data_IF_256419462710
#
_entry.id   IF_256419462710
#
_cell.length_a   1.000
_cell.length_b   1.000
_cell.length_c   1.000
_cell.angle_alpha   90.00
_cell.angle_beta   90.00
_cell.angle_gamma   90.00
#
_symmetry.space_group_name_H-M   'P 1'
#
loop_
_entity.id
_entity.type
_entity.pdbx_description
1 polymer ?
#
# COMPACT_ATOMS: atom_id res chain seq x y z
N UNK A 1 3.71 -8.30 -18.50
CA UNK A 1 1.95 -8.72 -17.80
C UNK A 1 1.46 -7.46 -16.88
N UNK A 2 1.12 -6.82 -17.39
CA UNK A 2 0.08 -6.60 -16.43
C UNK A 2 -0.87 -7.21 -15.36
N UNK A 3 -0.42 -6.98 -14.10
CA UNK A 3 -1.68 -7.96 -13.52
C UNK A 3 -2.65 -6.85 -13.05
N UNK A 4 -3.30 -7.67 -12.97
CA UNK A 4 -4.76 -7.56 -13.24
C UNK A 4 -5.42 -8.24 -12.04
N UNK A 5 -6.24 -7.42 -11.09
CA UNK A 5 -7.01 -7.45 -9.82
C UNK A 5 -8.40 -7.94 -10.30
N UNK A 6 -9.09 -9.23 -9.93
CA UNK A 6 -10.50 -8.92 -9.68
C UNK A 6 -11.20 -9.09 -8.73
N UNK A 7 -12.43 -7.99 -8.37
CA UNK A 7 -13.16 -7.78 -7.22
C UNK A 7 -14.68 -8.43 -7.19
N UNK A 8 -15.03 -9.06 -6.03
CA UNK A 8 -16.78 -9.10 -6.53
C UNK A 8 -17.20 -8.18 -5.36
N UNK A 9 -18.12 -7.18 -5.89
CA UNK A 9 -19.02 -6.36 -5.30
C UNK A 9 -20.27 -6.90 -5.04
N UNK A 10 -20.78 -7.45 -4.07
CA UNK A 10 -22.11 -7.99 -3.51
C UNK A 10 -22.79 -7.20 -3.21
N UNK A 11 -23.58 -6.81 -3.46
CA UNK A 11 -25.18 -6.40 -2.98
C UNK A 11 -26.02 -7.10 -2.08
N UNK A 12 -25.90 -6.30 -0.91
CA UNK A 12 -26.87 -7.93 0.33
C UNK A 12 -27.40 -6.27 0.90
N UNK A 13 -27.99 -5.76 -0.17
CA UNK A 13 -29.30 -4.37 0.53
C UNK A 13 -30.67 -4.71 -0.07
N UNK A 14 -31.89 -4.29 0.59
CA UNK A 14 -32.54 -4.58 0.25
C UNK A 14 -32.94 -3.51 -1.11
N UNK A 15 -32.46 -2.84 -1.98
CA UNK A 15 -32.54 -2.04 -3.14
C UNK A 15 -31.54 -2.16 -4.38
N UNK A 16 -31.97 -1.42 -4.95
CA UNK A 16 -30.66 -1.70 -6.62
C UNK A 16 -29.75 -0.50 -5.81
N UNK A 17 -28.50 -0.55 -6.19
CA UNK A 17 -27.88 0.16 -6.00
C UNK A 17 -27.05 1.07 -7.02
N UNK A 18 -26.53 2.34 -7.42
CA UNK A 18 -26.33 2.73 -8.63
C UNK A 18 -25.28 3.37 -8.35
N UNK A 19 -24.23 2.43 -8.97
CA UNK A 19 -22.43 2.74 -8.99
C UNK A 19 -22.03 3.92 -10.49
N UNK A 20 -21.17 5.02 -9.45
CA UNK A 20 -20.92 5.75 -10.69
C UNK A 20 -19.05 5.47 -10.35
N UNK A 21 -18.70 6.03 -11.40
CA UNK A 21 -17.37 6.40 -11.39
C UNK A 21 -16.57 7.44 -11.81
N UNK A 22 -15.73 7.81 -10.62
CA UNK A 22 -14.97 9.16 -11.16
C UNK A 22 -13.78 9.42 -10.49
N UNK A 23 -13.04 11.12 -10.34
CA UNK A 23 -12.36 11.12 -9.56
C UNK A 23 -12.75 12.69 -8.91
N UNK A 24 -13.26 12.37 -7.37
CA UNK A 24 -13.21 13.64 -7.12
C UNK A 24 -14.45 14.34 -7.47
N UNK A 25 -14.29 15.14 -8.07
CA UNK A 25 -15.71 16.50 -8.75
C UNK A 25 -16.71 15.88 -10.09
N UNK A 26 -16.33 14.72 -10.52
CA UNK A 26 -16.46 14.10 -11.79
C UNK A 26 -16.56 12.79 -11.71
N UNK A 27 -18.02 12.32 -11.64
CA UNK A 27 -18.67 11.07 -11.84
C UNK A 27 -19.17 10.31 -12.82
N UNK A 28 -19.04 9.38 -13.67
CA UNK A 28 -20.00 9.23 -14.53
C UNK A 28 -20.41 8.17 -14.16
N UNK A 29 -22.33 7.71 -14.75
CA UNK A 29 -22.63 6.64 -14.29
C UNK A 29 -22.18 5.48 -14.79
N UNK A 30 -21.68 4.30 -14.38
CA UNK A 30 -20.99 3.36 -14.39
C UNK A 30 -21.66 2.02 -14.61
N UNK A 31 -22.84 2.02 -13.75
CA UNK A 31 -23.80 0.31 -13.43
C UNK A 31 -24.63 0.71 -12.28
N UNK A 32 -25.84 -0.22 -12.64
CA UNK A 32 -26.76 -0.57 -11.56
C UNK A 32 -26.37 -2.08 -11.24
N UNK A 33 -26.98 -2.43 -9.74
CA UNK A 33 -26.55 -2.94 -9.12
C UNK A 33 -27.72 -3.97 -8.46
N UNK A 34 -28.57 -4.49 -8.73
CA UNK A 34 -29.81 -5.11 -8.03
C UNK A 34 -29.62 -5.50 -6.89
N UNK A 35 -30.48 -5.87 -5.63
CA UNK A 35 -30.42 -6.23 -4.36
C UNK A 35 -30.20 -8.20 -4.86
N UNK A 36 -29.29 -8.67 -4.34
CA UNK A 36 -28.97 -9.64 -4.27
C UNK A 36 -27.59 -10.19 -5.32
N UNK A 37 -27.39 -9.48 -6.21
CA UNK A 37 -26.68 -9.47 -7.23
C UNK A 37 -25.16 -8.66 -7.07
N UNK A 38 -24.53 -9.35 -7.46
CA UNK A 38 -22.94 -9.35 -7.41
C UNK A 38 -22.40 -8.44 -9.11
N UNK A 39 -21.64 -7.85 -9.15
CA UNK A 39 -20.34 -7.32 -10.07
C UNK A 39 -19.47 -7.40 -10.13
N UNK A 40 -18.40 -7.95 -11.21
CA UNK A 40 -17.26 -8.09 -10.79
C UNK A 40 -16.71 -7.10 -11.63
N UNK A 41 -15.78 -6.29 -10.72
CA UNK A 41 -14.38 -5.37 -10.97
C UNK A 41 -13.41 -5.60 -11.16
N UNK A 42 -13.05 -5.22 -12.70
CA UNK A 42 -11.31 -5.95 -13.11
C UNK A 42 -10.55 -4.27 -13.27
N UNK A 43 -9.78 -4.39 -12.36
CA UNK A 43 -8.68 -3.00 -12.33
C UNK A 43 -7.57 -3.39 -12.61
N UNK A 44 -6.75 -2.90 -13.27
CA UNK A 44 -5.33 -3.24 -13.64
C UNK A 44 -4.67 -2.31 -12.31
N UNK A 45 -3.69 -3.29 -11.75
CA UNK A 45 -2.78 -2.49 -10.85
C UNK A 45 -2.25 -1.80 -11.74
N UNK A 46 -1.94 -1.35 -13.22
CA UNK A 46 -1.23 -0.03 -13.36
C UNK A 46 -2.64 1.34 -14.19
N UNK A 47 -3.64 0.68 -13.58
CA UNK A 47 -4.80 1.77 -14.26
C UNK A 47 -4.67 2.72 -13.66
N UNK A 48 -5.10 3.82 -13.91
CA UNK A 48 -4.95 5.58 -12.96
C UNK A 48 -6.41 5.36 -11.75
N UNK A 49 -5.93 5.76 -10.53
CA UNK A 49 -6.58 5.99 -9.42
C UNK A 49 -8.55 6.05 -9.92
N UNK A 50 -9.53 5.32 -9.17
CA UNK A 50 -10.84 5.68 -9.57
C UNK A 50 -11.47 5.62 -8.09
N UNK A 51 -12.62 6.21 -8.02
CA UNK A 51 -13.35 6.08 -6.70
C UNK A 51 -14.84 5.86 -7.62
N UNK A 52 -15.36 4.78 -6.73
CA UNK A 52 -16.55 4.55 -6.68
C UNK A 52 -17.38 4.75 -6.32
N UNK A 53 -18.12 5.16 -6.40
CA UNK A 53 -19.58 6.00 -5.50
C UNK A 53 -21.06 5.08 -5.89
N UNK A 54 -21.14 4.90 -4.48
CA UNK A 54 -22.12 3.58 -4.62
C UNK A 54 -23.30 4.52 -3.69
N UNK A 55 -24.39 4.33 -4.15
CA UNK A 55 -26.35 4.89 -3.80
C UNK A 55 -26.83 4.42 -3.91
N UNK A 56 -27.61 3.83 -2.73
CA UNK A 56 -29.87 3.07 -3.01
C UNK A 56 -30.41 4.22 -3.87
N UNK A 57 -30.49 5.50 -3.76
CA UNK A 57 -31.32 6.68 -4.11
C UNK A 57 -30.21 7.97 -3.85
N UNK A 58 -31.50 8.63 -4.60
CA UNK A 58 -30.72 10.07 -4.79
C UNK A 58 -30.17 11.14 -3.44
N UNK A 59 -30.84 10.57 -1.86
CA UNK A 59 -31.23 11.40 -0.98
C UNK A 59 -30.07 10.84 -0.09
N UNK A 60 -29.58 9.11 -0.19
CA UNK A 60 -28.55 8.71 0.81
C UNK A 60 -27.33 9.47 0.65
N UNK A 61 -26.57 9.40 2.00
CA UNK A 61 -25.08 9.71 1.70
C UNK A 61 -24.22 8.10 1.14
N UNK A 62 -23.54 8.92 -0.07
CA UNK A 62 -22.68 7.57 -1.14
C UNK A 62 -21.78 6.89 0.09
N UNK A 63 -21.30 5.73 -0.32
CA UNK A 63 -20.39 4.96 -0.10
C UNK A 63 -19.79 5.04 -1.20
N UNK A 64 -18.10 5.24 -0.76
CA UNK A 64 -17.16 5.29 -2.06
C UNK A 64 -16.18 4.39 -1.41
N UNK A 65 -15.89 3.06 -3.10
CA UNK A 65 -15.10 2.32 -2.93
C UNK A 65 -14.02 2.66 -4.02
N UNK A 66 -12.93 2.37 -3.49
CA UNK A 66 -11.82 3.07 -4.21
C UNK A 66 -11.41 1.94 -5.55
N UNK A 67 -10.30 2.26 -6.13
CA UNK A 67 -9.63 1.36 -6.98
C UNK A 67 -9.08 0.09 -6.57
N UNK A 68 -7.91 1.01 -5.53
CA UNK A 68 -6.90 0.51 -4.33
C UNK A 68 -8.24 -0.79 -3.51
N UNK A 69 -8.99 -0.15 -3.09
CA UNK A 69 -10.13 -1.30 -2.28
C UNK A 69 -10.10 -2.34 -3.00
N UNK A 70 -10.33 -2.02 -4.50
CA UNK A 70 -10.26 -3.44 -5.35
C UNK A 70 -9.17 -4.01 -5.54
N UNK A 71 -8.06 -3.47 -5.26
CA UNK A 71 -7.10 -4.07 -5.49
C UNK A 71 -6.56 -5.06 -4.06
N UNK A 72 -6.59 -4.61 -3.30
CA UNK A 72 -6.45 -4.92 -2.00
C UNK A 72 -7.55 -6.33 -1.57
N UNK A 73 -8.93 -6.22 -2.05
CA UNK A 73 -9.97 -7.29 -1.56
C UNK A 73 -9.51 -7.87 -2.76
N UNK A 74 -10.38 -8.82 -2.21
CA UNK A 74 -11.57 -10.31 -3.44
C UNK A 74 -13.00 -9.87 -3.53
N UNK A 75 -13.14 -9.42 -2.37
CA UNK A 75 -14.73 -9.02 -2.39
C UNK A 75 -14.86 -8.24 -1.69
N UNK A 76 -16.26 -6.96 -1.81
CA UNK A 76 -16.62 -6.48 -1.54
C UNK A 76 -17.95 -5.95 -0.87
N UNK A 77 -18.54 -6.60 0.37
CA UNK A 77 -19.74 -6.63 0.33
C UNK A 77 -20.56 -5.66 0.96
N UNK A 78 -21.68 -5.08 0.31
CA UNK A 78 -22.44 -3.90 0.71
C UNK A 78 -23.69 -3.92 1.52
N UNK A 79 -23.67 -3.92 2.68
CA UNK A 79 -25.06 -3.89 3.59
C UNK A 79 -25.87 -2.47 3.96
N UNK A 80 -26.79 -2.59 4.47
CA UNK A 80 -27.96 -1.58 4.66
C UNK A 80 -27.87 -2.03 5.94
N UNK A 81 -27.89 -0.95 7.47
CA UNK A 81 -28.26 -1.03 9.00
C UNK A 81 -28.62 -0.03 9.36
N UNK A 82 -29.40 0.19 9.44
CA UNK A 82 -30.36 1.39 9.95
C UNK A 82 -30.69 2.90 8.52
N UNK A 83 -30.76 2.36 7.29
CA UNK A 83 -31.16 3.43 6.49
C UNK A 83 -29.51 3.54 5.66
N UNK A 84 -28.43 3.13 6.23
CA UNK A 84 -27.15 3.49 6.30
C UNK A 84 -26.36 2.55 5.72
N UNK A 85 -25.80 2.95 4.21
CA UNK A 85 -25.47 1.55 2.93
C UNK A 85 -23.53 1.57 4.03
N UNK A 86 -23.12 0.40 4.06
CA UNK A 86 -21.79 0.12 3.99
C UNK A 86 -21.11 -0.99 4.10
N UNK A 87 -19.70 -0.72 3.78
CA UNK A 87 -18.87 -2.10 2.55
C UNK A 87 -18.24 -2.73 4.03
N UNK A 88 -18.02 -4.16 3.62
CA UNK A 88 -17.32 -5.19 4.31
C UNK A 88 -16.14 -5.52 3.38
N UNK A 89 -15.34 -5.79 3.81
CA UNK A 89 -13.94 -5.62 2.80
C UNK A 89 -13.49 -7.55 3.16
N UNK A 90 -13.30 -8.25 1.86
CA UNK A 90 -12.46 -9.24 2.49
C UNK A 90 -11.56 -9.56 1.61
N UNK A 91 -10.04 -9.64 2.08
CA UNK A 91 -9.06 -8.98 1.54
C UNK A 91 -8.94 -10.00 0.91
N UNK A 92 -7.36 -9.99 0.19
CA UNK A 92 -7.03 -10.75 -0.92
C UNK A 92 -5.85 -11.41 -0.38
N UNK A 93 -5.88 -12.73 0.03
CA UNK A 93 -4.95 -13.25 0.73
C UNK A 93 -3.47 -12.91 0.30
N UNK A 94 -2.65 -11.87 0.77
CA UNK A 94 -1.44 -11.36 1.02
C UNK A 94 -0.45 -12.60 0.91
N UNK A 95 0.63 -12.83 0.16
CA UNK A 95 1.47 -14.04 0.39
C UNK A 95 2.33 -13.28 1.33
N UNK A 96 2.73 -14.16 2.80
CA UNK A 96 3.33 -13.76 4.05
C UNK A 96 4.89 -13.07 3.13
N UNK A 97 5.42 -12.18 3.40
CA UNK A 97 6.84 -11.99 2.86
C UNK A 97 7.59 -13.37 3.05
N UNK A 98 8.24 -14.13 2.26
CA UNK A 98 9.24 -15.05 2.92
C UNK A 98 10.30 -14.87 4.03
N UNK A 99 10.42 -15.79 5.06
CA UNK A 99 11.18 -15.49 6.13
C UNK A 99 12.35 -14.87 5.55
N UNK A 100 12.56 -13.74 6.10
CA UNK A 100 13.99 -13.22 5.97
C UNK A 100 15.42 -14.16 6.01
N UNK A 101 16.02 -14.57 5.21
CA UNK A 101 16.91 -15.92 5.25
C UNK A 101 17.82 -15.07 6.67
N UNK A 102 17.66 -15.19 7.50
CA UNK A 102 18.59 -15.38 8.75
C UNK A 102 20.31 -15.73 8.22
N UNK A 103 20.60 -14.58 8.03
CA UNK A 103 22.58 -14.55 7.41
C UNK A 103 22.67 -15.54 8.87
N UNK A 104 23.60 -16.76 8.81
CA UNK A 104 23.60 -17.31 10.18
C UNK A 104 25.68 -16.60 10.18
N UNK A 105 25.59 -15.46 10.80
CA UNK A 105 26.57 -14.82 11.28
C UNK A 105 27.26 -16.67 11.55
N UNK A 106 28.44 -17.24 11.10
CA UNK A 106 29.23 -17.71 12.13
C UNK A 106 30.05 -17.27 13.19
N UNK A 107 30.47 -17.41 14.62
CA UNK A 107 31.11 -16.61 14.80
C UNK A 107 33.03 -17.34 14.28
N UNK A 108 33.51 -15.53 14.11
CA UNK A 108 34.72 -16.10 13.58
C UNK A 108 35.72 -16.38 15.36
N UNK A 109 36.50 -17.66 14.61
CA UNK A 109 37.35 -18.05 15.59
C UNK A 109 38.80 -17.15 15.71
N UNK A 110 38.79 -16.71 17.01
CA UNK A 110 39.88 -15.74 17.84
C UNK A 110 41.68 -16.57 16.98
N UNK A 111 42.11 -16.07 15.90
CA UNK A 111 43.59 -16.44 15.89
C UNK A 111 44.18 -16.07 16.92
N UNK A 112 44.79 -16.83 17.60
CA UNK A 112 45.97 -16.63 18.68
C UNK A 112 47.12 -15.85 18.13
N UNK A 113 47.63 -14.53 18.21
CA UNK A 113 48.49 -13.65 17.74
C UNK A 113 49.89 -14.52 18.35
N UNK A 114 50.78 -14.56 17.06
CA UNK A 114 52.00 -15.16 17.85
C UNK A 114 52.99 -13.70 17.15
N UNK A 115 53.41 -13.66 18.32
CA UNK A 115 54.74 -12.30 18.08
C UNK A 115 55.71 -12.33 17.25
N UNK A 116 55.70 -11.63 16.02
CA UNK A 116 57.20 -11.62 15.55
C UNK A 116 58.00 -10.86 16.12
N UNK A 117 59.23 -11.51 15.71
CA UNK A 117 60.47 -10.53 16.17
C UNK A 117 60.63 -9.34 15.58
N UNK A 118 61.37 -8.30 16.01
CA UNK A 118 61.95 -7.19 15.85
C UNK A 118 63.10 -7.30 14.58
N UNK A 119 62.54 -6.47 13.70
CA UNK A 119 63.98 -6.30 12.82
C UNK A 119 64.11 -5.04 12.23
N UNK A 120 64.86 -4.08 11.67
CA UNK A 120 65.16 -2.44 11.95
C UNK A 120 64.80 -2.40 10.53
N UNK A 121 64.13 -0.46 10.43
CA UNK A 121 64.61 -0.06 9.11
C UNK A 121 65.38 -0.38 7.78
N UNK A 122 64.73 0.65 6.75
CA UNK A 122 64.30 2.41 6.64
C UNK A 122 63.59 2.39 4.93
N UNK A 123 63.45 3.67 4.76
CA UNK A 123 62.20 4.23 4.26
C UNK A 123 62.22 4.54 2.54
N UNK A 124 61.06 4.59 1.90
CA UNK A 124 60.68 5.75 1.19
C UNK A 124 59.25 5.85 0.77
N UNK A 125 59.05 7.08 0.82
CA UNK A 125 57.98 7.77 -0.12
C UNK A 125 56.37 7.26 -0.04
N UNK A 126 56.06 8.47 0.57
CA UNK A 126 54.77 8.95 0.18
C UNK A 126 54.79 9.12 -1.75
N UNK A 127 53.51 9.86 -1.87
CA UNK A 127 53.15 10.62 -2.37
C UNK A 127 51.22 10.96 -1.75
N UNK A 128 51.07 12.41 -0.94
CA UNK A 128 49.97 12.57 -0.50
C UNK A 128 48.77 12.82 -1.89
N UNK A 129 47.62 12.51 -1.91
CA UNK A 129 46.44 13.33 -1.97
C UNK A 129 45.22 13.25 -1.18
N UNK A 130 44.58 13.50 -1.06
CA UNK A 130 43.29 14.28 -0.50
C UNK A 130 42.85 15.40 -1.28
N UNK A 131 41.31 15.67 -1.70
CA UNK A 131 40.46 16.87 -1.04
C UNK A 131 38.97 15.65 -0.96
N UNK A 132 38.76 15.73 0.56
CA UNK A 132 37.70 16.59 1.01
C UNK A 132 37.00 16.77 0.51
N UNK A 133 35.29 16.12 0.76
CA UNK A 133 34.20 16.28 0.48
C UNK A 133 32.86 15.95 1.43
N UNK A 134 32.68 16.83 2.18
CA UNK A 134 31.79 16.58 3.40
C UNK A 134 30.77 16.16 2.65
N UNK A 135 30.67 14.91 3.94
CA UNK A 135 28.73 14.01 4.23
C UNK A 135 27.98 15.36 5.16
N UNK A 136 26.91 15.34 4.10
CA UNK A 136 25.58 16.10 4.17
C UNK A 136 24.66 14.96 5.18
N UNK A 137 24.42 15.36 6.76
CA UNK A 137 23.45 14.07 7.23
C UNK A 137 21.26 14.94 6.76
N UNK A 138 21.22 13.76 6.68
CA UNK A 138 19.43 14.02 6.20
C UNK A 138 18.68 15.32 6.83
N UNK A 139 17.53 16.14 6.12
CA UNK A 139 17.12 17.26 6.92
C UNK A 139 15.70 16.54 7.49
N UNK A 140 15.63 16.30 8.59
CA UNK A 140 14.58 16.42 9.90
C UNK A 140 13.13 16.14 8.81
N UNK A 141 12.20 15.08 9.48
CA UNK A 141 10.78 14.92 9.95
C UNK A 141 10.07 16.18 9.75
N UNK A 142 9.02 16.84 8.90
CA UNK A 142 8.06 17.46 8.93
C UNK A 142 7.04 16.44 9.62
N UNK A 143 6.69 17.19 11.16
CA UNK A 143 5.73 17.09 11.84
C UNK A 143 4.25 16.82 10.78
N UNK A 144 3.47 15.53 11.30
CA UNK A 144 2.16 15.70 11.51
C UNK A 144 1.27 16.48 12.31
N UNK A 145 0.55 17.10 11.46
CA UNK A 145 -0.74 18.01 12.31
C UNK A 145 -2.19 17.50 11.76
N UNK A 146 -2.31 16.50 12.31
CA UNK A 146 -4.07 16.19 11.99
C UNK A 146 -4.91 17.34 12.94
N UNK A 147 -5.22 18.14 12.33
CA UNK A 147 -6.38 18.90 12.64
C UNK A 147 -8.19 18.09 13.05
N UNK A 148 -8.31 17.82 14.31
CA UNK A 148 -9.29 17.42 14.57
C UNK A 148 -10.52 18.64 13.92
N UNK A 149 -11.91 18.48 13.46
CA UNK A 149 -12.57 19.27 13.82
C UNK A 149 -13.86 18.86 12.41
N UNK A 150 -14.55 18.13 12.72
CA UNK A 150 -16.32 18.21 12.26
C UNK A 150 -17.42 18.08 13.59
N UNK A 151 -18.20 18.85 13.63
CA UNK A 151 -18.85 19.08 14.32
C UNK A 151 -20.71 18.49 13.50
#
# INVERSE_FOLDING_TARGET
MARQGMTVITNNTNKTLNMRVGNQSHFLDFTSLPSGKEHIMRIDYSDTYHEYLIKADNQGQPLIVTSDDCCDNKRITITEVDGCIRAQHTPRRQLKPAPAQQIVVRPAKKLKLSRLPSGRMAPSRLPSRVPSGRAQPPKKLGLFRWGLMCQ
#
